data_IF_964193147781
#
_entry.id   IF_964193147781
#
_cell.length_a   1.000
_cell.length_b   1.000
_cell.length_c   1.000
_cell.angle_alpha   90.00
_cell.angle_beta   90.00
_cell.angle_gamma   90.00
#
_symmetry.space_group_name_H-M   'P 1'
#
loop_
_entity.id
_entity.type
_entity.pdbx_description
1 polymer ?
#
# COMPACT_ATOMS: atom_id res chain seq x y z
N UNK A 1 9.02 37.75 39.84
CA UNK A 1 8.11 37.02 39.64
C UNK A 1 7.81 36.84 38.65
N UNK A 2 8.40 36.19 37.52
CA UNK A 2 7.78 35.70 36.34
C UNK A 2 6.74 34.83 36.59
N UNK A 3 5.58 35.09 36.11
CA UNK A 3 4.32 34.83 35.84
C UNK A 3 4.32 33.21 34.96
N UNK A 4 4.29 32.68 35.13
CA UNK A 4 4.10 31.11 34.18
C UNK A 4 2.66 31.91 33.03
N UNK A 5 2.93 31.47 32.16
CA UNK A 5 1.67 31.54 30.77
C UNK A 5 1.82 30.51 31.02
N UNK A 6 -0.07 30.48 30.96
CA UNK A 6 -0.67 28.84 30.82
C UNK A 6 -0.04 28.68 28.98
N UNK A 7 0.08 27.46 28.71
CA UNK A 7 0.42 27.58 27.43
C UNK A 7 -0.98 27.17 26.85
N UNK A 8 -1.50 27.96 26.24
CA UNK A 8 -2.63 28.21 25.48
C UNK A 8 -2.99 26.79 24.16
N UNK A 9 -3.55 26.05 24.71
CA UNK A 9 -3.68 24.82 23.66
C UNK A 9 -3.94 25.56 22.29
N UNK A 10 -3.61 25.53 21.22
CA UNK A 10 -3.66 26.04 19.80
C UNK A 10 -5.53 26.20 19.86
N UNK A 11 -6.04 27.48 19.76
CA UNK A 11 -7.37 27.60 19.42
C UNK A 11 -7.29 26.70 17.78
N UNK A 12 -8.50 25.65 18.35
CA UNK A 12 -8.93 24.87 17.29
C UNK A 12 -9.52 26.07 16.17
N UNK A 13 -9.90 25.95 14.80
CA UNK A 13 -10.09 26.50 13.90
C UNK A 13 -11.60 26.85 14.61
N UNK A 14 -12.31 28.38 14.31
CA UNK A 14 -13.75 28.58 14.78
C UNK A 14 -14.85 27.15 14.47
N UNK A 15 -14.89 26.84 15.01
CA UNK A 15 -16.30 25.70 14.83
C UNK A 15 -15.92 24.25 15.75
N UNK A 16 -14.74 23.96 15.45
CA UNK A 16 -14.29 22.52 16.02
C UNK A 16 -14.49 22.94 17.88
N UNK A 17 -15.26 21.63 17.80
CA UNK A 17 -15.60 21.14 19.35
C UNK A 17 -14.48 20.06 19.49
N UNK A 18 -13.16 20.45 20.73
CA UNK A 18 -12.54 19.26 20.76
C UNK A 18 -12.72 18.17 21.57
N UNK A 19 -14.12 18.20 21.85
CA UNK A 19 -14.86 17.02 23.01
C UNK A 19 -15.26 16.25 22.11
N UNK A 20 -15.91 16.96 20.57
CA UNK A 20 -16.55 15.96 19.69
C UNK A 20 -15.43 15.12 19.05
N UNK A 21 -14.56 15.83 18.53
CA UNK A 21 -13.21 14.76 18.27
C UNK A 21 -12.32 14.05 18.45
N UNK A 22 -12.36 14.31 19.97
CA UNK A 22 -12.10 13.37 21.01
C UNK A 22 -12.81 12.02 21.22
N UNK A 23 -14.14 12.15 21.09
CA UNK A 23 -15.24 11.10 21.73
C UNK A 23 -14.98 10.36 19.75
N UNK A 24 -15.32 10.98 18.71
CA UNK A 24 -15.62 10.49 17.31
C UNK A 24 -13.84 9.71 17.54
N UNK A 25 -12.52 9.94 17.77
CA UNK A 25 -11.49 9.45 17.83
C UNK A 25 -11.15 8.21 18.74
N UNK A 26 -11.48 8.80 19.80
CA UNK A 26 -12.14 7.61 20.49
C UNK A 26 -12.80 6.75 20.71
N UNK A 27 -14.04 6.62 20.30
CA UNK A 27 -14.90 5.71 19.62
C UNK A 27 -14.32 5.01 18.46
N UNK A 28 -13.93 5.47 18.16
CA UNK A 28 -13.55 5.36 16.07
C UNK A 28 -12.24 4.07 16.68
N UNK A 29 -11.44 4.09 16.92
CA UNK A 29 -10.26 3.30 18.00
C UNK A 29 -10.74 2.37 18.84
N UNK A 30 -11.89 2.78 19.65
CA UNK A 30 -12.07 1.08 20.27
C UNK A 30 -13.22 0.70 19.62
N UNK A 31 -13.97 0.87 18.23
CA UNK A 31 -14.48 0.05 17.17
C UNK A 31 -13.34 -0.64 16.81
N UNK A 32 -12.60 -0.28 16.50
CA UNK A 32 -10.98 -1.12 15.49
C UNK A 32 -10.50 -1.90 16.31
N UNK A 33 -10.43 -1.58 17.66
CA UNK A 33 -9.84 -2.18 18.75
C UNK A 33 -10.69 -3.93 18.76
N UNK A 34 -11.71 -3.57 19.09
CA UNK A 34 -13.00 -4.58 19.10
C UNK A 34 -13.17 -5.53 17.62
N UNK A 35 -13.42 -4.74 16.90
CA UNK A 35 -13.11 -5.20 15.27
C UNK A 35 -11.42 -6.23 15.28
N UNK A 36 -10.58 -5.72 15.39
CA UNK A 36 -9.69 -6.39 15.74
C UNK A 36 -9.50 -7.79 16.55
N UNK A 37 -9.86 -7.44 17.29
CA UNK A 37 -10.36 -8.68 18.48
C UNK A 37 -10.95 -9.86 17.82
N UNK A 38 -12.26 -9.44 17.12
CA UNK A 38 -12.95 -10.62 16.33
C UNK A 38 -12.51 -11.01 15.13
N UNK A 39 -11.12 -10.41 14.29
CA UNK A 39 -10.83 -10.33 13.72
C UNK A 39 -9.84 -11.46 13.69
N UNK A 40 -8.88 -11.72 14.82
CA UNK A 40 -8.33 -12.63 15.73
C UNK A 40 -8.71 -14.05 15.90
N UNK A 41 -10.55 -13.58 16.50
CA UNK A 41 -11.20 -15.12 16.25
C UNK A 41 -11.84 -15.40 15.72
N UNK A 42 -11.58 -15.10 14.69
CA UNK A 42 -11.93 -15.55 13.24
C UNK A 42 -10.76 -15.98 12.68
N UNK A 43 -9.82 -15.73 13.08
CA UNK A 43 -8.19 -16.08 12.33
C UNK A 43 -8.25 -15.78 10.97
N UNK A 44 -8.74 -14.37 10.58
CA UNK A 44 -8.54 -13.59 9.57
C UNK A 44 -7.54 -11.85 9.58
N UNK A 45 -6.98 -11.23 8.92
CA UNK A 45 -6.68 -10.32 9.09
C UNK A 45 -7.74 -9.02 9.41
N UNK A 46 -7.65 -8.13 10.16
CA UNK A 46 -8.54 -7.28 10.80
C UNK A 46 -8.93 -6.22 9.26
N UNK A 47 -7.71 -6.13 8.53
CA UNK A 47 -8.06 -5.03 7.47
C UNK A 47 -9.08 -5.03 6.41
N UNK A 48 -10.05 -6.03 6.40
CA UNK A 48 -11.24 -6.25 5.49
C UNK A 48 -12.22 -4.90 6.51
N UNK A 49 -12.27 -5.72 7.67
CA UNK A 49 -12.98 -5.17 8.50
C UNK A 49 -12.78 -3.51 9.38
N UNK A 50 -11.64 -3.00 8.84
CA UNK A 50 -11.01 -1.16 8.78
C UNK A 50 -11.54 -0.67 7.71
N UNK A 51 -11.33 -1.23 6.62
CA UNK A 51 -12.07 -0.85 5.09
C UNK A 51 -13.47 -0.92 5.06
N UNK A 52 -14.49 -1.86 5.52
CA UNK A 52 -15.97 -2.06 5.71
C UNK A 52 -16.66 -0.83 6.53
N UNK A 53 -15.42 -0.62 7.77
CA UNK A 53 -15.44 0.57 8.79
C UNK A 53 -15.64 1.94 7.96
N UNK A 54 -14.90 2.17 7.14
CA UNK A 54 -14.17 3.03 6.54
C UNK A 54 -15.10 3.37 4.87
N UNK A 55 -15.62 2.50 4.37
CA UNK A 55 -16.50 2.57 3.59
C UNK A 55 -18.26 3.01 4.36
N UNK A 56 -18.63 2.12 5.40
CA UNK A 56 -19.68 2.95 5.86
C UNK A 56 -19.50 3.90 6.72
N UNK A 57 -18.37 4.57 7.18
CA UNK A 57 -18.38 6.36 7.55
C UNK A 57 -18.64 6.97 6.12
N UNK A 58 -18.04 6.38 5.18
CA UNK A 58 -18.32 7.54 4.16
C UNK A 58 -19.72 7.51 3.02
N UNK A 59 -20.70 6.28 3.40
CA UNK A 59 -22.16 6.81 3.56
C UNK A 59 -23.03 6.78 4.29
N UNK A 60 -22.02 7.51 5.43
CA UNK A 60 -22.90 7.77 6.41
C UNK A 60 -23.00 9.59 6.25
N UNK A 61 -24.07 10.36 7.31
CA UNK A 61 -23.68 11.81 6.84
C UNK A 61 -22.81 12.30 8.02
N UNK A 62 -22.30 11.56 8.37
CA UNK A 62 -21.22 12.54 9.65
C UNK A 62 -19.72 12.81 9.09
N UNK A 63 -19.63 14.21 8.61
CA UNK A 63 -18.84 14.35 8.63
C UNK A 63 -17.29 14.24 9.32
N UNK A 64 -16.78 13.11 9.10
CA UNK A 64 -15.63 12.90 9.87
C UNK A 64 -14.43 14.27 9.36
N UNK A 65 -13.49 14.36 10.17
CA UNK A 65 -12.61 15.51 10.11
C UNK A 65 -11.82 15.17 9.33
N UNK A 66 -11.60 15.17 8.15
CA UNK A 66 -10.62 15.03 7.26
C UNK A 66 -9.10 14.88 7.72
N UNK A 67 -8.72 16.22 7.93
CA UNK A 67 -7.43 16.26 8.41
C UNK A 67 -6.67 15.34 8.86
N UNK A 68 -7.19 14.86 10.20
CA UNK A 68 -6.36 13.89 10.82
C UNK A 68 -6.51 12.63 10.81
N UNK A 69 -7.38 12.59 10.03
CA UNK A 69 -7.41 10.65 9.36
C UNK A 69 -6.61 10.68 8.20
N UNK A 70 -6.45 11.86 7.25
CA UNK A 70 -5.62 12.38 6.00
C UNK A 70 -3.77 12.17 6.39
N UNK A 71 -3.59 12.82 7.63
CA UNK A 71 -2.17 12.56 8.16
C UNK A 71 -1.70 11.31 8.98
N UNK A 72 -2.89 10.55 9.55
CA UNK A 72 -2.99 9.07 10.56
C UNK A 72 -2.70 8.29 9.22
N UNK A 73 -3.51 8.17 7.85
CA UNK A 73 -3.45 7.48 6.95
C UNK A 73 -2.42 7.32 6.40
N UNK A 74 -1.26 8.59 6.19
CA UNK A 74 0.02 8.85 5.31
C UNK A 74 0.91 8.74 6.06
N UNK A 75 0.56 8.30 7.30
CA UNK A 75 1.84 8.07 8.28
C UNK A 75 2.00 6.20 8.27
N UNK A 76 0.34 5.92 8.33
CA UNK A 76 0.30 4.54 7.85
C UNK A 76 0.81 3.76 7.22
N UNK A 77 0.64 4.77 6.10
CA UNK A 77 1.39 3.72 4.57
C UNK A 77 2.45 3.73 4.60
N UNK A 78 3.39 4.89 4.91
CA UNK A 78 4.27 5.26 5.24
C UNK A 78 5.53 4.39 6.54
N UNK A 79 4.53 3.73 7.92
CA UNK A 79 5.42 2.92 8.53
C UNK A 79 5.06 1.37 7.93
N UNK A 80 3.82 0.90 7.39
CA UNK A 80 4.00 -0.04 6.88
C UNK A 80 4.90 -0.25 6.03
N UNK A 81 4.92 0.48 4.73
CA UNK A 81 6.50 0.31 3.99
C UNK A 81 7.57 0.22 4.21
N UNK A 82 7.70 1.25 5.67
CA UNK A 82 9.14 1.33 6.58
C UNK A 82 9.34 -0.53 6.94
N UNK A 83 8.50 -0.81 7.14
CA UNK A 83 8.76 -2.31 8.30
C UNK A 83 8.64 -3.07 7.02
N UNK A 84 7.65 -3.10 5.91
CA UNK A 84 8.25 -4.24 5.06
C UNK A 84 10.24 -4.25 4.68
N UNK A 85 10.62 -2.57 4.41
CA UNK A 85 12.12 -1.93 4.04
C UNK A 85 12.98 -3.26 5.39
N UNK A 86 12.15 -2.76 6.26
CA UNK A 86 13.17 -3.44 7.36
C UNK A 86 13.24 -5.58 7.40
N UNK A 87 12.16 -5.85 6.49
CA UNK A 87 12.70 -7.32 6.25
C UNK A 87 13.60 -7.58 5.15
N UNK A 88 13.94 -6.45 4.86
CA UNK A 88 15.39 -6.61 3.58
C UNK A 88 16.70 -6.28 3.83
N UNK A 89 17.94 -6.86 3.50
CA UNK A 89 18.92 -6.38 3.11
C UNK A 89 18.66 -5.94 1.80
N UNK A 90 19.60 -4.30 1.36
CA UNK A 90 19.60 -3.71 0.40
C UNK A 90 20.71 -4.64 -0.72
N UNK A 91 21.18 -6.01 -0.31
CA UNK A 91 21.90 -6.70 -1.29
C UNK A 91 21.35 -8.04 -1.82
N UNK A 92 20.31 -8.45 -0.65
CA UNK A 92 19.05 -9.43 -0.59
C UNK A 92 17.88 -8.55 -1.89
N UNK A 93 17.63 -7.38 -1.38
CA UNK A 93 16.61 -6.73 -2.55
C UNK A 93 17.19 -7.24 -4.09
N UNK A 94 18.31 -6.13 -4.40
CA UNK A 94 18.66 -6.66 -5.26
C UNK A 94 18.88 -7.83 -6.14
N UNK A 95 19.56 -8.87 -5.09
CA UNK A 95 19.34 -10.31 -5.60
C UNK A 95 17.72 -10.92 -6.17
N UNK A 96 16.96 -10.74 -5.25
CA UNK A 96 15.90 -10.87 -5.69
C UNK A 96 15.40 -9.97 -6.91
N UNK A 97 15.48 -8.98 -6.84
CA UNK A 97 15.39 -8.40 -8.48
C UNK A 97 15.48 -8.80 -9.25
N UNK A 98 17.02 -9.11 -9.51
CA UNK A 98 17.60 -9.67 -10.65
C UNK A 98 16.62 -11.36 -10.78
N UNK A 99 16.42 -12.40 -9.69
CA UNK A 99 16.53 -13.50 -9.52
C UNK A 99 14.71 -13.45 -10.30
N UNK A 100 13.88 -12.43 -10.02
CA UNK A 100 11.98 -12.78 -10.12
C UNK A 100 11.82 -11.41 -10.86
N UNK A 101 12.80 -10.76 -11.65
CA UNK A 101 12.26 -9.84 -12.65
C UNK A 101 11.59 -10.87 -13.92
N UNK A 102 12.16 -11.72 -14.10
CA UNK A 102 11.16 -12.87 -14.78
C UNK A 102 9.67 -12.75 -14.63
N UNK A 103 9.38 -13.23 -13.24
CA UNK A 103 8.14 -13.06 -12.63
C UNK A 103 7.39 -11.82 -12.60
N UNK A 104 8.06 -10.84 -12.28
CA UNK A 104 7.46 -9.23 -12.33
C UNK A 104 6.84 -9.15 -13.46
N UNK A 105 7.79 -9.62 -14.52
CA UNK A 105 7.18 -8.93 -16.48
C UNK A 105 5.73 -10.68 -16.35
N UNK A 106 5.99 -11.27 -16.25
CA UNK A 106 5.08 -12.15 -16.25
C UNK A 106 3.66 -11.59 -15.92
N UNK A 107 3.66 -10.95 -14.12
CA UNK A 107 3.07 -10.56 -13.42
C UNK A 107 2.46 -9.11 -14.23
N UNK A 108 3.14 -7.98 -14.87
CA UNK A 108 2.67 -7.31 -15.60
C UNK A 108 1.80 -7.66 -16.83
N UNK A 109 2.83 -8.40 -17.44
CA UNK A 109 1.71 -9.24 -18.88
C UNK A 109 0.31 -9.71 -18.63
N UNK A 110 -0.01 -10.69 -17.40
CA UNK A 110 -1.13 -10.71 -16.94
C UNK A 110 -2.29 -10.07 -16.26
N UNK A 111 -1.81 -9.04 -15.93
CA UNK A 111 -2.55 -8.44 -15.36
C UNK A 111 -2.77 -6.99 -16.41
N UNK A 112 -1.93 -6.49 -16.93
CA UNK A 112 -2.10 -5.30 -18.20
C UNK A 112 -2.96 -5.81 -19.55
N UNK A 113 -2.82 -6.49 -19.83
CA UNK A 113 -3.22 -7.48 -20.81
C UNK A 113 -5.17 -7.05 -20.99
N UNK A 114 -4.92 -8.29 -20.00
CA UNK A 114 -6.48 -8.10 -19.97
C UNK A 114 -7.29 -6.78 -19.35
N UNK A 115 -6.60 -6.18 -18.87
CA UNK A 115 -7.01 -4.54 -18.05
C UNK A 115 -7.12 -3.58 -20.24
N UNK A 116 -6.45 -3.77 -20.96
CA UNK A 116 -6.40 -3.06 -21.87
C UNK A 116 -7.09 -3.42 -22.66
N UNK A 117 -7.42 -4.88 -23.21
CA UNK A 117 -8.67 -5.21 -23.20
C UNK A 117 -9.77 -4.78 -22.75
N UNK A 118 -9.83 -5.35 -21.46
CA UNK A 118 -11.53 -4.66 -21.09
C UNK A 118 -11.46 -3.13 -21.43
N UNK A 119 -10.70 -2.36 -21.16
CA UNK A 119 -10.66 -0.61 -21.47
C UNK A 119 -10.89 -1.08 -23.20
N UNK A 120 -10.29 -1.74 -24.08
CA UNK A 120 -10.87 -1.15 -25.22
C UNK A 120 -12.39 -1.94 -25.47
N UNK A 121 -13.06 -3.22 -24.90
CA UNK A 121 -14.03 -2.89 -25.25
C UNK A 121 -15.27 -2.19 -24.58
N UNK A 122 -14.66 -1.57 -23.34
CA UNK A 122 -15.07 0.00 -22.86
C UNK A 122 -15.58 1.04 -23.64
N UNK A 123 -14.43 0.98 -25.05
CA UNK A 123 -14.10 2.02 -26.13
C UNK A 123 -13.65 3.63 -24.88
N UNK A 124 -12.97 2.52 -23.97
CA UNK A 124 -11.96 4.08 -23.26
C UNK A 124 -10.90 5.16 -24.45
N UNK A 125 -10.68 5.74 -23.94
CA UNK A 125 -9.32 6.86 -24.73
C UNK A 125 -8.10 6.18 -24.37
N UNK A 126 -7.02 5.73 -24.83
CA UNK A 126 -5.85 5.75 -24.61
C UNK A 126 -5.25 5.72 -23.68
N UNK A 127 -5.69 6.69 -22.97
CA UNK A 127 -5.08 7.47 -21.37
C UNK A 127 -5.48 7.33 -20.36
N UNK A 128 -6.86 7.09 -20.59
CA UNK A 128 -7.78 5.66 -19.32
C UNK A 128 -7.44 4.68 -19.68
N UNK A 129 -7.39 3.73 -21.13
CA UNK A 129 -7.07 2.48 -20.84
C UNK A 129 -5.68 2.67 -20.38
N UNK A 130 -4.96 3.23 -20.20
CA UNK A 130 -2.93 3.35 -19.83
C UNK A 130 -3.19 3.44 -18.25
N UNK A 131 -4.60 3.90 -17.53
CA UNK A 131 -4.81 4.69 -16.21
C UNK A 131 -5.62 2.66 -15.83
N UNK A 132 -6.46 2.55 -16.31
CA UNK A 132 -7.17 1.01 -15.91
C UNK A 132 -5.84 -0.10 -16.34
N UNK A 133 -4.85 0.39 -16.94
CA UNK A 133 -3.87 -1.22 -16.71
C UNK A 133 -2.88 -0.85 -15.29
N UNK A 134 -2.68 0.35 -15.21
CA UNK A 134 -1.88 0.38 -13.50
C UNK A 134 -2.97 0.26 -12.67
N UNK A 135 -4.27 0.30 -12.78
CA UNK A 135 -5.39 0.22 -11.70
C UNK A 135 -4.91 -1.10 -11.15
N UNK A 136 -5.11 -1.97 -12.39
CA UNK A 136 -5.36 -3.87 -12.99
C UNK A 136 -4.19 -4.45 -12.07
N UNK A 137 -3.03 -3.84 -12.38
CA UNK A 137 -1.81 -4.31 -11.83
C UNK A 137 -1.08 -4.49 -10.75
N UNK A 138 -1.46 -3.43 -10.02
CA UNK A 138 -0.79 -3.27 -8.50
C UNK A 138 -1.31 -4.36 -7.52
N UNK A 139 -0.70 -4.82 -6.89
CA UNK A 139 -1.07 -5.87 -5.42
C UNK A 139 -1.40 -4.09 -4.41
N UNK A 140 -2.45 -4.53 -3.13
CA UNK A 140 -1.79 -4.02 -2.25
C UNK A 140 -0.69 -4.26 -1.39
N UNK A 141 0.08 -3.56 -1.19
CA UNK A 141 2.12 -3.94 -0.12
C UNK A 141 0.80 -4.25 1.21
N UNK A 142 0.26 -2.78 1.40
CA UNK A 142 0.32 -2.95 2.81
C UNK A 142 -1.21 -4.46 3.13
N UNK A 143 -1.78 -4.22 2.48
CA UNK A 143 -2.38 -5.64 3.07
C UNK A 143 -2.19 -7.08 2.69
N UNK A 144 -1.12 -7.14 1.98
CA UNK A 144 -0.52 -8.29 1.89
C UNK A 144 0.40 -8.40 2.84
N UNK A 145 1.23 -7.42 3.21
CA UNK A 145 2.26 -7.42 4.58
C UNK A 145 1.43 -7.81 5.77
N UNK A 146 0.54 -6.73 5.79
CA UNK A 146 -0.32 -7.31 7.05
C UNK A 146 -0.93 -8.83 7.24
N UNK A 147 -1.12 -9.27 6.11
CA UNK A 147 -2.46 -10.49 5.94
C UNK A 147 -1.04 -11.50 6.05
N UNK A 148 0.12 -11.24 5.96
CA UNK A 148 1.52 -12.62 6.04
C UNK A 148 1.64 -12.52 7.43
N UNK A 149 1.62 -11.25 7.63
CA UNK A 149 2.09 -10.81 9.55
C UNK A 149 0.49 -11.54 9.81
N UNK A 150 -0.41 -11.15 10.03
CA UNK A 150 -0.99 -11.66 11.10
C UNK A 150 -1.51 -13.35 10.69
N UNK A 151 -1.50 -13.78 9.71
CA UNK A 151 -1.55 -15.27 9.46
C UNK A 151 -0.57 -16.18 9.55
N UNK A 152 0.86 -15.02 10.51
CA UNK A 152 2.26 -15.93 10.61
C UNK A 152 3.16 -17.01 9.68
N UNK A 153 3.15 -15.98 8.52
CA UNK A 153 3.54 -16.74 6.97
C UNK A 153 4.58 -16.13 6.51
N UNK A 154 5.85 -15.12 7.83
CA UNK A 154 6.85 -14.36 7.61
C UNK A 154 8.07 -14.91 6.98
N UNK A 155 8.25 -16.40 7.82
CA UNK A 155 9.27 -17.23 7.57
C UNK A 155 8.60 -18.60 6.38
N UNK A 156 7.80 -18.13 5.59
CA UNK A 156 7.45 -19.76 4.32
C UNK A 156 8.29 -18.98 3.26
N UNK A 157 8.60 -19.96 2.56
CA UNK A 157 9.42 -20.06 1.50
C UNK A 157 9.03 -18.94 0.15
N UNK A 158 7.76 -19.42 0.38
CA UNK A 158 6.56 -18.43 -0.73
C UNK A 158 6.49 -16.90 -0.76
N UNK A 159 6.83 -16.61 0.89
CA UNK A 159 6.69 -15.29 1.19
C UNK A 159 7.68 -14.17 0.32
N UNK A 160 8.74 -14.99 0.46
CA UNK A 160 10.04 -14.24 -0.13
C UNK A 160 9.54 -13.97 -1.59
N UNK A 161 9.29 -14.83 -2.66
CA UNK A 161 9.20 -14.58 -4.25
C UNK A 161 7.77 -13.89 -4.12
N UNK A 162 6.78 -13.81 -3.05
CA UNK A 162 5.48 -12.68 -3.15
C UNK A 162 5.77 -11.29 -2.41
N UNK A 163 6.33 -11.26 -1.78
CA UNK A 163 6.85 -9.63 -1.41
C UNK A 163 8.35 -9.66 -2.45
N UNK A 164 8.74 -10.16 -3.31
CA UNK A 164 9.27 -9.91 -4.12
C UNK A 164 8.37 -8.98 -5.65
N UNK A 165 7.68 -9.70 -5.68
CA UNK A 165 6.51 -9.24 -6.85
C UNK A 165 5.90 -7.82 -6.37
N UNK A 166 5.68 -7.49 -5.01
CA UNK A 166 5.15 -5.97 -4.35
C UNK A 166 6.45 -5.40 -4.73
N UNK A 167 7.75 -5.61 -4.86
CA UNK A 167 8.46 -4.91 -4.71
C UNK A 167 9.13 -4.13 -5.84
N UNK A 168 8.48 -5.24 -7.16
CA UNK A 168 9.21 -4.94 -8.40
C UNK A 168 7.57 -4.26 -8.83
N UNK A 169 6.84 -4.36 -8.79
CA UNK A 169 5.32 -3.74 -8.98
C UNK A 169 5.44 -2.06 -8.32
N UNK A 170 5.86 -1.90 -7.09
CA UNK A 170 6.27 -0.89 -6.02
C UNK A 170 7.55 0.26 -6.87
N UNK A 171 8.44 -0.36 -7.09
CA UNK A 171 9.44 0.24 -8.09
C UNK A 171 8.85 0.35 -9.67
N UNK A 172 8.02 -0.44 -9.88
CA UNK A 172 7.33 -0.14 -11.50
C UNK A 172 6.17 1.11 -11.35
N UNK A 173 5.78 1.70 -10.27
CA UNK A 173 5.00 2.36 -9.86
C UNK A 173 5.45 3.01 -9.96
N UNK A 174 6.54 3.63 -9.53
CA UNK A 174 7.50 4.64 -9.06
C UNK A 174 7.94 5.88 -10.39
N UNK A 175 8.18 4.72 -11.63
CA UNK A 175 8.22 5.08 -13.07
C UNK A 175 6.93 5.84 -13.49
N UNK A 176 5.93 4.63 -13.27
CA UNK A 176 4.42 5.01 -14.11
C UNK A 176 3.67 5.82 -13.59
N UNK A 177 3.74 6.43 -12.34
CA UNK A 177 2.71 7.80 -12.11
C UNK A 177 3.27 8.51 -12.32
N UNK A 178 4.66 9.23 -12.69
CA UNK A 178 5.41 10.82 -12.97
C UNK A 178 4.59 10.52 -14.21
N UNK A 179 4.93 9.32 -15.20
CA UNK A 179 4.43 8.86 -16.62
C UNK A 179 2.79 9.58 -17.26
N UNK A 180 2.16 8.67 -16.08
CA UNK A 180 0.76 8.75 -16.17
C UNK A 180 0.47 10.14 -15.92
N UNK A 181 0.94 10.64 -15.04
CA UNK A 181 0.55 12.19 -14.42
C UNK A 181 0.76 13.33 -15.40
N UNK A 182 2.13 13.62 -15.95
CA UNK A 182 2.43 14.27 -17.99
C UNK A 182 1.20 13.49 -18.24
N UNK A 183 0.82 12.42 -18.96
CA UNK A 183 0.05 12.41 -19.87
C UNK A 183 -1.33 12.75 -19.63
N UNK A 184 -1.86 12.70 -18.65
CA UNK A 184 -3.42 13.28 -18.20
C UNK A 184 -3.19 14.62 -18.42
N UNK A 185 -2.36 14.94 -18.08
CA UNK A 185 -2.50 16.71 -18.56
C UNK A 185 -1.71 17.07 -19.96
N UNK A 186 -2.37 16.15 -20.75
CA UNK A 186 -1.98 16.42 -22.46
C UNK A 186 -0.62 16.50 -22.58
N UNK A 187 0.22 16.54 -21.67
CA UNK A 187 2.05 16.84 -22.09
C UNK A 187 2.40 15.97 -22.79
N UNK A 188 3.37 16.12 -23.88
CA UNK A 188 4.18 15.41 -24.75
C UNK A 188 5.02 14.18 -24.14
N UNK A 189 4.58 13.33 -25.04
CA UNK A 189 5.58 11.67 -25.06
C UNK A 189 7.01 11.94 -24.53
N UNK A 190 7.74 12.78 -24.67
CA UNK A 190 8.62 13.11 -24.69
C UNK A 190 9.11 13.79 -23.28
N UNK A 191 8.30 14.76 -22.27
CA UNK A 191 8.79 15.00 -21.14
C UNK A 191 8.14 14.06 -20.29
N UNK A 192 7.14 13.28 -20.77
CA UNK A 192 6.37 12.08 -19.91
C UNK A 192 7.88 11.06 -20.02
N UNK A 193 8.55 10.79 -20.70
CA UNK A 193 9.57 9.98 -20.63
C UNK A 193 11.08 10.94 -19.59
N UNK A 194 10.74 11.91 -20.07
CA UNK A 194 11.86 12.63 -19.07
C UNK A 194 11.26 12.81 -17.75
N UNK A 195 10.58 12.86 -17.35
CA UNK A 195 9.67 12.45 -15.73
C UNK A 195 10.12 11.31 -15.46
N UNK A 196 9.78 10.23 -16.04
CA UNK A 196 10.22 8.79 -15.81
C UNK A 196 11.53 8.50 -15.40
N UNK A 197 12.06 9.07 -16.65
CA UNK A 197 13.77 9.24 -16.24
C UNK A 197 14.53 9.42 -14.83
N UNK A 198 13.73 10.56 -14.58
CA UNK A 198 14.47 11.22 -13.46
C UNK A 198 13.65 10.10 -12.26
N UNK A 199 12.54 10.45 -12.27
CA UNK A 199 11.77 9.10 -11.44
C UNK A 199 12.77 7.94 -11.14
N UNK A 200 13.02 7.35 -12.18
CA UNK A 200 14.09 5.78 -12.38
C UNK A 200 15.71 6.03 -11.48
N UNK A 201 16.00 7.59 -11.72
CA UNK A 201 17.25 7.40 -11.71
C UNK A 201 17.17 8.38 -10.04
N UNK A 202 16.48 8.78 -9.58
CA UNK A 202 16.01 8.81 -8.11
C UNK A 202 16.20 7.82 -7.22
N UNK A 203 15.21 6.49 -7.64
CA UNK A 203 15.01 5.21 -7.09
C UNK A 203 16.72 4.82 -7.75
N UNK A 204 17.13 4.37 -8.53
CA UNK A 204 18.13 4.24 -8.74
C UNK A 204 19.48 4.51 -7.76
N UNK A 205 19.35 5.96 -7.40
CA UNK A 205 20.69 6.59 -6.60
C UNK A 205 19.81 6.20 -4.74
N UNK A 206 18.57 6.03 -4.48
CA UNK A 206 18.25 6.15 -3.25
C UNK A 206 18.65 4.68 -2.95
N UNK A 207 18.32 3.38 -3.76
CA UNK A 207 19.10 2.39 -3.66
C UNK A 207 20.46 1.96 -3.96
N UNK A 208 21.15 3.05 -4.67
CA UNK A 208 23.21 2.79 -4.39
C UNK A 208 23.42 3.10 -2.86
N UNK A 209 22.35 4.31 -2.26
CA UNK A 209 22.86 4.33 -1.03
C UNK A 209 22.36 3.59 0.24
N UNK A 210 21.14 3.26 -0.18
CA UNK A 210 20.14 1.96 0.79
C UNK A 210 21.46 0.91 0.62
N UNK A 211 21.77 0.20 -0.23
CA UNK A 211 22.82 -1.11 -0.63
C UNK A 211 24.15 -0.26 0.24
N UNK A 212 24.65 0.77 0.16
CA UNK A 212 26.37 1.53 1.01
C UNK A 212 25.94 1.95 2.46
N UNK A 213 24.39 2.10 2.63
CA UNK A 213 24.70 2.95 3.36
C UNK A 213 24.14 2.17 5.03
N UNK A 214 24.20 0.81 5.29
CA UNK A 214 23.76 0.10 6.25
C UNK A 214 24.35 0.20 7.22
N UNK A 215 25.92 0.18 7.38
CA UNK A 215 27.38 0.46 8.32
C UNK A 215 27.10 2.29 8.85
N UNK A 216 26.64 2.96 8.19
CA UNK A 216 26.63 4.19 8.68
C UNK A 216 25.15 4.30 9.63
N UNK A 217 23.88 4.10 9.14
CA UNK A 217 22.75 3.89 9.74
C UNK A 217 23.21 3.36 11.40
N UNK A 218 23.88 1.94 11.17
CA UNK A 218 23.80 1.71 12.85
C UNK A 218 25.22 2.18 13.27
N UNK A 219 25.86 3.16 12.50
CA UNK A 219 27.12 3.97 13.70
C UNK A 219 26.10 5.02 13.91
N UNK A 220 25.27 5.87 13.06
CA UNK A 220 24.68 6.95 13.24
C UNK A 220 23.40 6.78 14.51
N UNK A 221 22.78 5.55 14.43
CA UNK A 221 21.16 5.70 15.38
C UNK A 221 21.40 4.11 16.26
N UNK A 222 22.69 3.00 16.21
CA UNK A 222 22.81 2.24 16.90
C UNK A 222 22.85 2.38 18.36
N UNK A 223 23.29 3.74 18.74
CA UNK A 223 23.48 3.93 19.88
C UNK A 223 21.68 4.35 21.31
N UNK A 224 21.53 4.67 19.85
CA UNK A 224 19.53 5.30 20.31
C UNK A 224 18.80 3.99 20.59
N UNK A 225 17.86 4.24 21.81
CA UNK A 225 17.01 3.30 22.65
C UNK A 225 15.83 4.12 23.04
N UNK A 226 15.19 3.00 22.98
CA UNK A 226 13.39 3.85 23.62
C UNK A 226 12.65 5.25 23.10
N UNK A 227 12.65 6.35 23.74
CA UNK A 227 12.33 7.24 23.23
C UNK A 227 13.25 7.81 21.80
N UNK A 228 14.29 7.92 21.92
CA UNK A 228 15.46 8.65 21.22
C UNK A 228 14.97 7.68 20.19
N UNK A 229 15.30 6.46 20.15
CA UNK A 229 15.15 5.57 18.56
C UNK A 229 13.74 5.71 18.09
N UNK A 230 12.48 6.04 18.54
CA UNK A 230 11.49 6.22 18.33
C UNK A 230 11.31 7.79 17.27
N UNK A 231 11.61 8.48 18.49
CA UNK A 231 11.69 10.04 17.06
C UNK A 231 12.77 10.17 16.13
N UNK A 232 13.96 9.00 15.88
CA UNK A 232 14.85 9.29 15.17
C UNK A 232 14.40 8.53 14.24
N UNK A 233 14.03 7.46 14.12
CA UNK A 233 13.45 6.90 12.81
C UNK A 233 12.38 6.92 12.60
N UNK A 234 11.42 7.54 13.40
CA UNK A 234 10.01 7.84 12.77
C UNK A 234 10.18 9.45 12.50
N UNK A 235 11.04 10.40 12.42
CA UNK A 235 11.35 11.32 11.89
C UNK A 235 12.53 11.59 10.78
N UNK A 236 13.40 10.39 10.68
CA UNK A 236 14.04 10.08 9.24
C UNK A 236 13.14 9.52 8.23
N UNK A 237 12.65 8.75 8.59
CA UNK A 237 11.33 7.97 7.73
C UNK A 237 10.73 8.78 6.80
N UNK A 238 9.55 9.60 7.91
CA UNK A 238 8.92 11.14 7.14
C UNK A 238 9.42 11.57 6.80
N UNK A 239 10.88 12.02 7.08
CA UNK A 239 11.31 13.46 6.36
C UNK A 239 12.09 12.60 4.63
N UNK A 240 12.47 11.01 4.61
CA UNK A 240 12.50 10.94 3.76
C UNK A 240 11.50 10.57 2.51
N UNK A 241 10.55 10.30 3.21
CA UNK A 241 9.01 9.75 2.69
C UNK A 241 8.60 11.24 2.15
N UNK A 242 8.47 12.49 2.63
CA UNK A 242 8.69 13.81 2.34
C UNK A 242 8.87 14.41 1.00
N UNK A 243 10.64 14.03 1.29
CA UNK A 243 11.06 14.28 0.44
C UNK A 243 11.46 13.81 -0.87
N UNK A 244 10.80 12.49 -0.85
CA UNK A 244 10.30 11.25 -1.86
C UNK A 244 9.13 11.94 -2.51
N UNK A 245 8.10 12.30 -2.26
CA UNK A 245 6.84 13.19 -2.91
C UNK A 245 7.29 14.14 -3.31
N UNK A 246 8.56 15.12 -2.96
CA UNK A 246 8.47 16.51 -3.79
C UNK A 246 9.53 16.29 -4.59
N UNK A 247 9.57 14.86 -5.21
CA UNK A 247 10.54 14.64 -6.81
C UNK A 247 9.67 13.92 -7.28
N UNK A 248 8.30 13.51 -7.12
CA UNK A 248 6.98 12.99 -7.83
C UNK A 248 7.69 11.24 -7.55
N UNK A 249 7.92 10.64 -6.37
CA UNK A 249 8.22 9.34 -5.64
C UNK A 249 7.37 8.98 -5.19
N UNK A 250 6.91 8.00 -4.79
CA UNK A 250 5.87 7.75 -3.98
C UNK A 250 6.62 8.02 -2.17
N UNK A 251 5.44 8.72 -1.51
CA UNK A 251 6.28 8.93 0.11
C UNK A 251 6.60 7.17 0.59
N UNK A 252 6.08 6.12 -0.19
CA UNK A 252 5.82 4.84 0.70
C UNK A 252 7.04 4.02 -0.13
N UNK A 253 7.41 4.42 -1.38
CA UNK A 253 8.68 3.85 -1.89
C UNK A 253 10.18 5.09 -0.99
N UNK A 254 10.27 6.05 -0.93
CA UNK A 254 11.01 6.80 0.16
C UNK A 254 11.51 5.85 1.77
N UNK A 255 9.72 5.30 2.37
CA UNK A 255 10.19 4.79 3.41
C UNK A 255 10.45 3.50 3.51
N UNK A 256 9.87 3.07 2.22
CA UNK A 256 10.07 1.47 2.15
C UNK A 256 12.02 1.24 2.30
N UNK A 257 12.71 1.76 1.32
CA UNK A 257 14.35 2.26 0.85
C UNK A 257 14.77 2.89 2.46
N UNK A 258 14.36 3.64 3.49
CA UNK A 258 14.81 3.89 4.70
C UNK A 258 15.19 2.91 5.33
N UNK A 259 13.90 1.87 5.27
CA UNK A 259 13.90 0.34 5.81
C UNK A 259 15.12 -0.55 5.66
N UNK A 260 14.71 -0.22 4.29
CA UNK A 260 16.12 -1.17 3.93
C UNK A 260 17.47 -1.03 4.24
N UNK A 261 17.65 0.65 4.42
CA UNK A 261 19.09 0.77 5.06
C UNK A 261 19.23 0.31 6.36
N UNK A 262 18.36 0.10 7.44
CA UNK A 262 18.28 0.28 8.89
C UNK A 262 18.39 -1.58 8.39
N UNK A 263 19.72 -1.97 8.78
CA UNK A 263 19.90 -3.58 9.38
C UNK A 263 20.46 -4.16 10.30
N UNK A 264 20.12 -5.14 10.39
CA UNK A 264 20.58 -5.94 12.11
C UNK A 264 20.13 -5.32 12.70
N UNK A 265 21.02 -5.61 13.97
CA UNK A 265 20.27 -5.31 15.40
C UNK A 265 19.32 -4.07 15.09
N UNK A 266 19.75 -2.79 14.84
CA UNK A 266 19.03 -1.84 14.64
C UNK A 266 17.41 -2.25 14.15
N UNK A 267 17.57 -3.19 13.12
CA UNK A 267 16.21 -3.19 12.15
C UNK A 267 15.46 -4.18 13.44
N UNK A 268 16.17 -4.97 14.21
CA UNK A 268 15.02 -5.69 15.09
C UNK A 268 14.33 -5.05 16.07
N UNK A 269 15.51 -4.18 17.36
CA UNK A 269 14.92 -2.75 18.00
C UNK A 269 14.37 -1.77 17.50
N UNK A 270 14.04 -1.50 16.18
CA UNK A 270 13.16 -0.58 15.48
C UNK A 270 11.83 -1.27 15.68
N UNK A 271 11.67 -2.27 14.90
CA UNK A 271 10.73 -3.52 14.82
C UNK A 271 9.72 -3.12 15.78
N UNK A 272 10.88 -3.89 17.24
CA UNK A 272 9.88 -3.73 18.02
C UNK A 272 9.29 -2.51 18.69
N UNK A 273 10.02 -1.41 18.97
CA UNK A 273 10.06 0.06 19.41
C UNK A 273 9.00 0.93 18.76
N UNK A 274 8.75 0.57 17.28
CA UNK A 274 7.29 1.18 16.87
C UNK A 274 6.15 0.08 15.71
N UNK A 275 6.36 -0.53 16.12
CA UNK A 275 5.16 -2.03 16.01
C UNK A 275 3.92 -1.14 16.74
N UNK A 276 3.95 -0.67 17.91
CA UNK A 276 2.34 -0.29 18.09
C UNK A 276 2.13 0.95 17.31
N UNK A 277 2.94 1.74 17.07
CA UNK A 277 2.84 3.35 16.25
C UNK A 277 2.53 2.87 14.69
N UNK A 278 2.91 1.13 14.20
CA UNK A 278 2.41 1.01 12.94
C UNK A 278 0.75 0.28 12.79
N UNK A 279 1.17 -0.09 13.82
CA UNK A 279 -0.70 -0.94 13.87
C UNK A 279 -1.64 0.19 14.22
N UNK A 280 -1.43 1.12 15.12
CA UNK A 280 -2.13 2.41 15.28
C UNK A 280 -2.57 3.06 14.32
N UNK A 281 -1.62 3.12 12.75
CA UNK A 281 -1.85 4.22 12.12
C UNK A 281 -2.24 3.55 10.89
N UNK A 282 -1.65 1.96 10.96
CA UNK A 282 -2.33 1.34 9.71
C UNK A 282 -3.72 0.89 9.68
N UNK A 283 -4.49 1.02 10.94
CA UNK A 283 -5.71 0.97 11.38
C UNK A 283 -6.03 2.59 10.62
N UNK A 284 -5.32 3.32 11.26
CA UNK A 284 -6.36 4.77 10.14
C UNK A 284 -5.99 4.37 8.82
N UNK A 285 -5.08 4.26 8.48
CA UNK A 285 -4.80 4.16 6.58
C UNK A 285 -5.73 3.06 5.90
N UNK A 286 -6.40 2.00 6.63
CA UNK A 286 -7.46 1.23 6.06
C UNK A 286 -8.70 1.99 6.24
N UNK A 287 -8.89 2.30 7.03
CA UNK A 287 -10.14 3.07 7.63
C UNK A 287 -10.38 4.26 6.61
N UNK A 288 -9.09 5.34 6.50
CA UNK A 288 -9.41 6.32 5.40
C UNK A 288 -9.66 5.87 3.80
N UNK A 289 -8.50 4.49 3.90
CA UNK A 289 -8.54 4.13 2.13
C UNK A 289 -10.00 3.24 1.95
N UNK A 290 -10.85 2.92 2.96
CA UNK A 290 -12.64 2.67 3.11
C UNK A 290 -13.15 3.87 2.49
N UNK A 291 -12.77 5.31 3.59
CA UNK A 291 -13.81 6.42 3.21
C UNK A 291 -13.21 7.26 2.06
N UNK A 292 -12.44 6.72 1.21
CA UNK A 292 -12.40 7.32 -0.51
C UNK A 292 -13.09 6.49 -0.90
N UNK A 293 -13.09 5.31 -0.84
CA UNK A 293 -14.22 4.40 -2.00
C UNK A 293 -15.93 5.03 -2.09
N UNK A 294 -15.79 5.29 -3.22
CA UNK A 294 -16.96 6.32 -3.45
C UNK A 294 -17.51 4.96 -4.58
N UNK A 295 -18.80 4.85 -3.93
CA UNK A 295 -19.83 3.84 -4.50
C UNK A 295 -20.63 4.38 -5.27
N UNK A 296 -20.81 5.68 -5.22
CA UNK A 296 -21.98 6.22 -6.26
C UNK A 296 -21.60 5.72 -8.05
N UNK A 297 -22.89 5.48 -8.68
CA UNK A 297 -22.44 5.03 -9.99
C UNK A 297 -22.27 3.76 -10.29
N UNK A 298 -22.03 2.79 -9.10
CA UNK A 298 -21.26 1.63 -9.27
C UNK A 298 -21.88 0.29 -10.18
N UNK A 299 -23.55 0.67 -9.55
CA UNK A 299 -24.24 -0.16 -10.03
C UNK A 299 -24.64 -0.33 -11.73
N UNK A 300 -24.65 0.98 -12.47
CA UNK A 300 -24.34 0.77 -14.03
C UNK A 300 -23.05 0.29 -14.68
N UNK A 301 -22.16 -0.03 -13.64
CA UNK A 301 -20.43 -0.21 -14.26
C UNK A 301 -20.53 -2.16 -13.02
N UNK A 302 -21.02 -2.30 -12.55
CA UNK A 302 -21.15 -3.81 -12.07
C UNK A 302 -20.29 -5.06 -12.93
N UNK A 303 -20.60 -5.20 -14.08
CA UNK A 303 -20.61 -6.28 -15.18
C UNK A 303 -19.04 -5.66 -15.61
N UNK A 304 -18.37 -4.52 -15.63
CA UNK A 304 -17.06 -4.08 -15.71
C UNK A 304 -16.01 -4.00 -14.50
N UNK A 305 -16.97 -4.29 -13.29
CA UNK A 305 -15.87 -4.41 -12.10
C UNK A 305 -15.63 -5.99 -12.12
N UNK A 306 -17.50 -6.66 -12.38
CA UNK A 306 -16.99 -8.02 -11.94
C UNK A 306 -15.67 -8.66 -13.01
N UNK A 307 -16.07 -7.99 -14.56
CA UNK A 307 -14.88 -8.59 -15.42
C UNK A 307 -13.54 -8.30 -15.02
N UNK A 308 -13.10 -7.45 -14.60
CA UNK A 308 -12.19 -6.69 -14.05
C UNK A 308 -11.26 -7.52 -12.83
N UNK A 309 -12.67 -7.72 -12.40
CA UNK A 309 -12.12 -8.51 -10.76
C UNK A 309 -11.76 -9.73 -11.17
N UNK A 310 -12.42 -11.06 -12.04
CA UNK A 310 -12.29 -12.21 -12.84
C UNK A 310 -10.92 -11.99 -13.21
N UNK A 311 -10.69 -10.80 -14.20
CA UNK A 311 -9.30 -11.34 -14.64
C UNK A 311 -8.27 -10.97 -13.87
N UNK A 312 -8.25 -10.21 -12.84
CA UNK A 312 -7.06 -9.89 -11.77
C UNK A 312 -6.77 -10.43 -10.54
N UNK A 313 -8.03 -11.71 -10.54
CA UNK A 313 -8.08 -12.49 -9.65
C UNK A 313 -7.30 -13.68 -10.52
N UNK A 314 -7.55 -13.84 -11.74
CA UNK A 314 -7.02 -14.69 -12.82
C UNK A 314 -5.48 -14.66 -12.82
N UNK A 315 -5.22 -13.10 -13.17
CA UNK A 315 -3.96 -13.05 -13.39
C UNK A 315 -2.80 -13.40 -11.99
N UNK A 316 -3.50 -13.10 -10.86
CA UNK A 316 -2.37 -12.58 -9.71
C UNK A 316 -2.90 -14.40 -9.34
N UNK A 317 -3.63 -15.11 -9.49
CA UNK A 317 -3.90 -16.15 -9.22
C UNK A 317 -2.51 -17.30 -10.00
N UNK A 318 -2.20 -16.80 -11.40
CA UNK A 318 -0.96 -17.87 -12.07
C UNK A 318 0.20 -16.98 -12.25
N UNK A 319 0.18 -15.66 -11.20
CA UNK A 319 1.35 -15.08 -11.06
C UNK A 319 1.98 -15.44 -9.98
N UNK A 320 1.04 -15.33 -9.07
CA UNK A 320 1.08 -16.39 -7.30
C UNK A 320 2.02 -17.87 -7.64
N UNK A 321 0.68 -18.75 -8.13
CA UNK A 321 0.85 -19.64 -8.46
C UNK A 321 2.85 -20.42 -9.18
N UNK A 322 2.84 -19.46 -9.80
CA UNK A 322 4.54 -19.74 -10.81
C UNK A 322 5.53 -18.92 -9.47
N UNK A 323 5.09 -17.95 -8.75
CA UNK A 323 6.16 -17.57 -7.58
C UNK A 323 6.16 -19.15 -6.36
N UNK A 324 5.53 -19.32 -5.89
CA UNK A 324 5.12 -20.62 -5.10
C UNK A 324 5.79 -21.73 -5.93
N UNK A 325 5.57 -22.03 -7.29
CA UNK A 325 6.53 -23.09 -7.88
C UNK A 325 8.10 -22.87 -7.91
N UNK A 326 8.57 -22.05 -7.93
CA UNK A 326 9.70 -21.13 -8.28
C UNK A 326 10.90 -21.49 -6.90
N UNK A 327 9.80 -21.34 -5.45
CA UNK A 327 10.16 -21.43 -4.38
C UNK A 327 10.36 -22.64 -3.93
N UNK A 328 10.31 -23.52 -4.83
CA UNK A 328 10.40 -25.08 -4.65
C UNK A 328 8.77 -25.55 -3.49
N UNK A 329 7.89 -24.86 -4.12
CA UNK A 329 6.17 -24.94 -3.21
C UNK A 329 5.77 -26.08 -3.54
N UNK A 330 5.06 -26.80 -2.08
CA UNK A 330 4.30 -27.88 -3.04
C UNK A 330 2.71 -27.23 -3.46
N UNK A 331 1.52 -27.45 -3.62
CA UNK A 331 0.36 -27.09 -3.61
C UNK A 331 -0.04 -25.91 -2.75
N UNK A 332 0.01 -26.15 -1.22
CA UNK A 332 -0.22 -25.08 -0.87
C UNK A 332 0.64 -23.90 -0.39
N UNK A 333 2.06 -24.18 -0.77
CA UNK A 333 2.69 -22.82 -1.02
C UNK A 333 2.32 -21.94 -2.04
N UNK A 334 2.19 -22.55 -3.65
CA UNK A 334 1.20 -22.27 -4.55
C UNK A 334 0.07 -21.61 -4.14
N UNK A 335 -0.80 -22.42 -3.40
CA UNK A 335 -2.36 -21.41 -3.15
C UNK A 335 -2.09 -19.97 -2.37
N UNK A 336 -1.51 -20.04 -1.31
CA UNK A 336 -0.70 -19.15 -0.55
C UNK A 336 -0.49 -17.87 -1.28
N UNK A 337 0.74 -18.04 -2.38
CA UNK A 337 1.30 -17.27 -2.66
C UNK A 337 0.16 -17.01 -3.48
N UNK A 338 -0.85 -17.39 -4.25
CA UNK A 338 -1.52 -17.43 -5.44
C UNK A 338 -2.85 -16.31 -5.02
N UNK A 339 -3.29 -16.45 -3.43
CA UNK A 339 -4.68 -16.00 -2.64
C UNK A 339 -3.88 -14.66 -1.98
N UNK A 340 -2.76 -14.49 -1.86
CA UNK A 340 -2.07 -13.62 -0.71
C UNK A 340 -2.07 -12.30 -2.01
N UNK A 341 -1.78 -11.97 -3.16
CA UNK A 341 -1.24 -11.29 -4.49
C UNK A 341 -2.80 -10.98 -4.87
N UNK A 342 -3.83 -11.07 -4.70
CA UNK A 342 -5.32 -10.87 -4.94
C UNK A 342 -5.67 -9.25 -5.15
N UNK A 343 -5.70 -9.22 -3.18
CA UNK A 343 -5.51 -7.43 -2.74
C UNK A 343 -5.15 -6.47 -4.01
N UNK A 344 -6.17 -5.23 -3.56
CA UNK A 344 -5.76 -4.15 -4.44
C UNK A 344 -5.96 -3.51 -3.62
N UNK A 345 -5.02 -2.18 -3.70
CA UNK A 345 -5.20 -0.99 -2.66
C UNK A 345 -4.83 0.11 -3.19
N UNK A 346 -4.07 1.35 -2.41
CA UNK A 346 -3.78 2.76 -2.78
C UNK A 346 -3.43 3.34 -3.77
N UNK A 347 -2.27 2.52 -4.78
CA UNK A 347 -2.13 2.65 -6.13
C UNK A 347 -2.68 2.76 -7.32
N UNK A 348 -4.26 1.78 -6.87
CA UNK A 348 -5.42 1.95 -7.81
C UNK A 348 -6.55 3.19 -7.56
N UNK A 349 -6.21 3.35 -6.60
CA UNK A 349 -7.22 4.82 -5.82
C UNK A 349 -6.57 6.23 -6.03
N UNK A 350 -5.10 5.99 -6.25
CA UNK A 350 -4.14 6.76 -6.44
C UNK A 350 -4.24 7.58 -8.01
N UNK A 351 -4.48 6.22 -8.83
CA UNK A 351 -4.33 6.63 -10.45
C UNK A 351 -5.89 6.82 -11.08
N UNK A 352 -6.83 6.13 -10.21
CA UNK A 352 -8.53 6.41 -10.68
C UNK A 352 -8.67 7.92 -10.16
N UNK A 353 -7.58 8.58 -8.89
CA UNK A 353 -8.50 9.82 -8.66
C UNK A 353 -7.61 10.74 -9.41
N UNK A 354 -6.59 10.75 -9.96
CA UNK A 354 -5.13 11.27 -11.14
C UNK A 354 -6.14 11.53 -12.53
N UNK A 355 -6.78 10.15 -12.47
CA UNK A 355 -7.95 10.16 -13.81
C UNK A 355 -9.02 11.04 -13.95
N UNK A 356 -9.62 10.44 -12.80
CA UNK A 356 -11.10 11.07 -12.76
C UNK A 356 -10.56 13.49 -12.59
N UNK A 357 -9.64 13.09 -11.80
CA UNK A 357 -9.51 15.16 -11.74
C UNK A 357 -8.96 15.25 -12.99
N UNK A 358 -8.46 14.80 -13.97
CA UNK A 358 -8.12 14.82 -14.99
C UNK A 358 -9.25 14.49 -16.23
N UNK A 359 -10.27 14.25 -15.83
CA UNK A 359 -11.48 14.07 -17.10
C UNK A 359 -11.65 13.52 -17.78
N UNK A 360 -10.72 12.43 -17.55
CA UNK A 360 -10.43 11.77 -19.17
C UNK A 360 -11.91 10.73 -18.65
N UNK A 361 -12.55 10.39 -18.00
CA UNK A 361 -13.63 9.42 -17.92
C UNK A 361 -14.21 9.25 -16.61
N UNK A 362 -15.17 9.61 -16.85
CA UNK A 362 -15.81 9.20 -15.28
C UNK A 362 -16.66 7.69 -14.41
N UNK A 363 -16.34 6.41 -15.49
CA UNK A 363 -16.23 5.45 -15.26
C UNK A 363 -15.30 4.96 -14.88
N UNK A 364 -14.45 5.57 -14.57
CA UNK A 364 -12.90 5.08 -13.92
C UNK A 364 -12.45 4.96 -12.66
N UNK A 365 -13.25 6.16 -12.01
CA UNK A 365 -14.02 6.41 -10.48
C UNK A 365 -14.93 4.96 -9.69
N UNK A 366 -16.17 4.89 -10.42
CA UNK A 366 -16.73 3.51 -10.05
C UNK A 366 -16.34 2.47 -10.17
N UNK A 367 -15.86 1.81 -11.21
CA UNK A 367 -15.00 0.96 -11.50
C UNK A 367 -13.95 0.24 -10.65
N UNK A 368 -13.32 1.49 -10.27
CA UNK A 368 -11.91 1.33 -9.61
C UNK A 368 -12.40 1.05 -7.85
N UNK A 369 -13.44 1.56 -7.94
CA UNK A 369 -13.84 1.61 -6.26
C UNK A 369 -14.30 0.48 -6.02
N UNK A 370 -15.20 -0.11 -7.04
CA UNK A 370 -16.10 -1.78 -6.71
C UNK A 370 -14.79 -2.79 -7.19
N UNK A 371 -13.73 -2.75 -8.41
CA UNK A 371 -12.88 -3.37 -8.10
C UNK A 371 -11.82 -3.83 -7.09
N UNK A 372 -11.41 -2.39 -6.41
CA UNK A 372 -10.26 -2.47 -5.15
C UNK A 372 -11.10 -3.15 -3.88
N UNK A 373 -12.32 -2.65 -3.70
CA UNK A 373 -13.19 -3.58 -2.18
C UNK A 373 -13.27 -4.67 -2.64
N UNK A 374 -13.64 -5.01 -4.00
CA UNK A 374 -14.47 -6.57 -3.87
C UNK A 374 -12.83 -7.65 -3.96
N UNK A 375 -11.58 -7.00 -4.30
CA UNK A 375 -10.50 -7.49 -4.30
C UNK A 375 -9.63 -7.66 -2.72
N UNK A 376 -9.69 -6.24 -2.33
CA UNK A 376 -9.56 -6.22 -1.00
C UNK A 376 -10.19 -7.78 0.11
N UNK A 377 -11.42 -7.26 -0.47
CA UNK A 377 -12.43 -8.46 0.49
C UNK A 377 -11.89 -9.59 0.32
N UNK A 378 -12.07 -9.70 -1.32
CA UNK A 378 -11.70 -11.29 -1.83
C UNK A 378 -10.62 -12.15 -1.37
N UNK A 379 -9.55 -10.99 -1.43
CA UNK A 379 -8.16 -11.59 -1.13
C UNK A 379 -8.06 -12.06 0.06
N UNK A 380 -8.40 -10.95 0.97
CA UNK A 380 -8.24 -11.22 2.49
C UNK A 380 -8.78 -12.72 2.74
N UNK A 381 -10.12 -12.64 2.39
CA UNK A 381 -10.65 -14.33 2.80
C UNK A 381 -10.31 -15.03 2.04
N UNK A 382 -10.20 -15.32 0.67
CA UNK A 382 -9.47 -16.47 0.23
C UNK A 382 -7.96 -16.86 0.64
N UNK A 383 -7.18 -16.04 1.28
CA UNK A 383 -5.83 -16.21 1.74
C UNK A 383 -6.16 -16.99 3.47
N UNK A 384 -7.06 -16.91 3.59
CA UNK A 384 -7.55 -17.35 5.16
C UNK A 384 -7.75 -19.01 4.41
N UNK A 385 -8.43 -19.32 3.78
CA UNK A 385 -9.08 -20.56 3.17
C UNK A 385 -7.96 -21.37 2.43
N UNK A 386 -6.44 -20.85 2.24
CA UNK A 386 -5.91 -21.26 1.74
C UNK A 386 -5.13 -22.81 2.43
N UNK A 387 -4.80 -22.62 3.48
CA UNK A 387 -4.18 -23.77 4.56
C UNK A 387 -5.28 -24.62 5.06
N UNK A 388 -6.27 -24.46 4.97
CA UNK A 388 -7.29 -26.06 5.42
C UNK A 388 -6.95 -27.10 3.71
N UNK A 389 -7.04 -25.86 2.56
CA UNK A 389 -6.73 -27.42 1.31
C UNK A 389 -5.36 -27.93 1.09
N UNK A 390 -4.45 -27.37 1.74
CA UNK A 390 -2.93 -27.07 2.01
C UNK A 390 -2.83 -28.46 2.90
N UNK A 391 -3.57 -28.76 3.92
CA UNK A 391 -3.52 -29.88 4.76
C UNK A 391 -3.68 -31.44 4.24
N UNK A 392 -4.06 -31.54 3.37
CA UNK A 392 -4.47 -32.65 2.05
C UNK A 392 -3.19 -32.79 0.77
#
# INVERSE_FOLDING_TARGET
SRVARPVALAAAAPGTNIAVVLLEIGGLLLLLGLLSKLAKRLRTSPVAFYLAVGVLLGLSPIEVQSQVIDVGAAIGVVLLLFFIGLEYTGKELLGTLRHQAGAGVIDAVLNVMPAIAIGLLMELEPVAIFALAGIAWTSSSGIVARTIEDLGRIGNRETQGVLSILVIEDVAMAAYLPLLTVLLAGGALAAALGSMAVAVAVVALVLFFAVRGSSHAERAFGSAAGESLVLMMLGVTLLVAGLAELVQVSAAVGAFLVGIVVSGRLADRTRSTLAPLRDLFAAAFFVFFGLQIDLSGLLPEIGWVALLCAAGIAGKLLTGWYVGGRAGGRFSAKLRAATVLIPRGEFAIVIASLAVAAGVDARIGPVTAGYVLALALIGSLATRFADPFSRR
#
